data_IF_132543513091
#
_entry.id   IF_132543513091
#
_cell.length_a   1.000
_cell.length_b   1.000
_cell.length_c   1.000
_cell.angle_alpha   90.00
_cell.angle_beta   90.00
_cell.angle_gamma   90.00
#
_symmetry.space_group_name_H-M   'P 1'
#
loop_
_entity.id
_entity.type
_entity.pdbx_description
1 polymer ?
#
# COMPACT_ATOMS: atom_id res chain seq x y z
N UNK A 1 -21.21 28.05 -16.51
CA UNK A 1 -21.97 27.07 -15.93
C UNK A 1 -21.07 25.44 -16.22
N UNK A 2 -20.87 24.92 -14.99
CA UNK A 2 -19.92 24.33 -14.67
C UNK A 2 -20.38 22.76 -14.99
N UNK A 3 -19.49 22.03 -16.36
CA UNK A 3 -19.90 20.74 -16.85
C UNK A 3 -20.15 19.84 -15.41
N UNK A 4 -21.49 19.35 -14.96
CA UNK A 4 -21.52 18.24 -14.41
C UNK A 4 -20.46 17.27 -14.85
N UNK A 5 -19.27 16.91 -14.10
CA UNK A 5 -18.79 15.82 -14.44
C UNK A 5 -19.27 14.80 -14.37
N UNK A 6 -19.56 13.52 -15.56
CA UNK A 6 -20.52 12.65 -15.47
C UNK A 6 -19.73 11.34 -14.67
N UNK A 7 -20.67 11.34 -13.70
CA UNK A 7 -20.60 10.08 -12.70
C UNK A 7 -20.07 9.01 -13.08
N UNK A 8 -18.68 8.33 -13.28
CA UNK A 8 -18.05 7.03 -14.03
C UNK A 8 -17.35 5.97 -12.05
N UNK A 9 -17.48 5.09 -12.84
CA UNK A 9 -16.92 4.31 -11.76
C UNK A 9 -15.50 4.54 -11.34
N UNK A 10 -14.69 5.11 -12.34
CA UNK A 10 -13.46 5.71 -11.94
C UNK A 10 -13.54 6.98 -10.90
N UNK A 11 -14.71 7.90 -10.63
CA UNK A 11 -14.81 9.10 -9.74
C UNK A 11 -15.57 8.57 -8.48
N UNK A 12 -16.58 7.47 -8.96
CA UNK A 12 -16.95 6.78 -7.42
C UNK A 12 -16.05 6.41 -6.96
N UNK A 13 -14.80 5.25 -7.24
CA UNK A 13 -13.71 4.68 -6.52
C UNK A 13 -12.69 6.24 -6.05
N UNK A 14 -12.42 7.09 -6.64
CA UNK A 14 -11.94 7.76 -6.29
C UNK A 14 -12.73 8.98 -5.09
N UNK A 15 -13.43 9.05 -5.22
CA UNK A 15 -14.11 9.22 -3.72
C UNK A 15 -14.11 8.38 -2.86
N UNK A 16 -14.58 7.00 -2.74
CA UNK A 16 -14.51 5.95 -1.59
C UNK A 16 -12.60 5.94 -1.20
N UNK A 17 -11.92 6.01 -2.00
CA UNK A 17 -10.59 6.19 -2.03
C UNK A 17 -10.06 7.53 -0.88
N UNK A 18 -11.13 8.57 -1.08
CA UNK A 18 -10.51 10.02 -0.48
C UNK A 18 -11.43 9.35 1.08
N UNK A 19 -12.48 8.99 1.18
CA UNK A 19 -12.96 8.75 2.25
C UNK A 19 -12.41 7.67 3.53
N UNK A 20 -11.51 6.66 2.59
CA UNK A 20 -11.10 5.84 3.33
C UNK A 20 -9.50 6.07 3.52
N UNK A 21 -8.89 6.85 3.20
CA UNK A 21 -7.59 7.63 3.16
C UNK A 21 -8.21 8.50 4.97
N UNK A 22 -9.45 9.45 4.90
CA UNK A 22 -9.28 10.15 5.70
C UNK A 22 -9.79 9.52 7.00
N UNK A 23 -10.58 8.47 7.43
CA UNK A 23 -11.49 8.28 7.78
C UNK A 23 -11.53 6.35 7.92
N UNK A 24 -10.68 5.89 7.22
CA UNK A 24 -10.58 4.38 7.50
C UNK A 24 -11.99 3.39 6.85
N UNK A 25 -11.55 2.45 6.44
CA UNK A 25 -12.99 1.20 5.69
C UNK A 25 -14.31 1.39 6.58
N UNK A 26 -14.32 1.02 7.86
CA UNK A 26 -14.85 1.49 8.54
C UNK A 26 -16.24 2.52 8.05
N UNK A 27 -15.52 3.57 8.07
CA UNK A 27 -16.29 4.77 7.36
C UNK A 27 -16.67 4.50 5.99
N UNK A 28 -16.50 3.62 5.21
CA UNK A 28 -17.36 3.82 3.92
C UNK A 28 -18.29 3.04 3.98
N UNK A 29 -19.18 3.42 3.30
CA UNK A 29 -21.00 2.96 3.09
C UNK A 29 -21.19 3.60 2.26
N UNK A 30 -22.51 2.72 1.24
CA UNK A 30 -22.73 3.37 0.31
C UNK A 30 -23.58 4.63 0.43
N UNK A 31 -24.32 5.03 1.58
CA UNK A 31 -25.35 6.38 2.03
C UNK A 31 -23.83 7.56 2.50
N UNK A 32 -22.69 7.23 3.20
CA UNK A 32 -22.11 8.29 2.76
C UNK A 32 -21.13 8.72 1.91
N UNK A 33 -21.26 7.66 0.42
CA UNK A 33 -20.76 7.71 -0.59
C UNK A 33 -21.05 8.27 -1.04
N UNK A 34 -22.46 8.10 -1.10
CA UNK A 34 -23.54 8.52 -2.18
C UNK A 34 -23.97 10.08 -1.92
N UNK A 35 -23.91 10.62 -0.78
CA UNK A 35 -24.29 11.93 0.03
C UNK A 35 -22.59 12.45 -0.61
N UNK A 36 -21.38 12.12 -0.23
CA UNK A 36 -20.49 12.96 -0.71
C UNK A 36 -20.65 12.87 -2.06
N UNK A 37 -21.04 12.46 -3.28
CA UNK A 37 -21.44 12.59 -4.73
C UNK A 37 -22.40 13.17 -5.12
N UNK A 38 -23.30 13.54 -4.17
CA UNK A 38 -24.69 14.52 -4.22
C UNK A 38 -25.69 13.48 -5.43
N UNK A 39 -25.41 12.10 -4.85
CA UNK A 39 -25.89 11.22 -5.71
C UNK A 39 -27.03 10.11 -4.52
N UNK A 40 -28.59 9.41 -5.50
CA UNK A 40 -28.91 8.45 -4.82
C UNK A 40 -28.43 7.45 -4.48
N UNK A 41 -28.07 6.77 -3.34
CA UNK A 41 -27.56 5.11 -2.69
C UNK A 41 -28.04 4.52 -4.41
N UNK A 42 -28.93 4.27 -5.00
CA UNK A 42 -28.98 3.36 -5.88
C UNK A 42 -28.44 3.82 -7.16
N UNK A 43 -27.89 4.80 -7.30
CA UNK A 43 -27.30 5.33 -8.42
C UNK A 43 -25.81 4.44 -8.73
N UNK A 44 -25.21 4.44 -7.13
CA UNK A 44 -23.78 3.99 -7.22
C UNK A 44 -23.97 2.31 -7.72
N UNK A 45 -25.22 1.11 -7.74
CA UNK A 45 -25.42 0.05 -7.73
C UNK A 45 -24.97 -0.12 -9.59
N UNK A 46 -24.91 1.08 -10.24
CA UNK A 46 -24.80 0.86 -11.41
C UNK A 46 -23.07 1.32 -12.07
N UNK A 47 -22.26 1.28 -10.74
CA UNK A 47 -20.85 1.24 -11.43
C UNK A 47 -20.22 0.21 -10.40
N UNK A 48 -20.75 0.22 -9.52
CA UNK A 48 -19.61 -1.01 -7.87
C UNK A 48 -21.13 -1.59 -7.83
N UNK A 49 -21.06 -3.23 -7.89
CA UNK A 49 -22.42 -3.98 -7.55
C UNK A 49 -22.49 -4.17 -5.99
N UNK A 50 -21.28 -4.33 -5.34
CA UNK A 50 -21.40 -4.29 -3.11
C UNK A 50 -20.05 -3.68 -2.82
N UNK A 51 -20.31 -3.12 -2.18
CA UNK A 51 -19.19 -2.74 -1.14
C UNK A 51 -18.25 -3.54 -0.76
N UNK A 52 -18.13 -5.03 -1.03
CA UNK A 52 -16.78 -5.77 -0.77
C UNK A 52 -15.91 -5.32 -2.39
N UNK A 53 -16.90 -5.45 -3.39
CA UNK A 53 -16.30 -4.95 -4.56
C UNK A 53 -15.75 -3.58 -4.59
N UNK A 54 -16.30 -2.23 -4.53
CA UNK A 54 -15.94 -1.42 -3.97
C UNK A 54 -14.38 -1.12 -2.67
N UNK A 55 -15.14 -2.10 -1.94
CA UNK A 55 -13.68 -2.01 -0.97
C UNK A 55 -11.94 -2.71 -1.86
N UNK A 56 -12.53 -3.81 -2.40
CA UNK A 56 -11.44 -3.98 -3.70
C UNK A 56 -10.79 -2.97 -4.56
N UNK A 57 -11.63 -2.69 -4.97
CA UNK A 57 -11.36 -1.20 -6.08
C UNK A 57 -10.04 -0.42 -5.56
N UNK A 58 -10.66 0.31 -4.17
CA UNK A 58 -10.42 1.22 -3.33
C UNK A 58 -8.69 0.71 -2.36
N UNK A 59 -8.60 -0.80 -2.15
CA UNK A 59 -7.22 -1.81 -2.13
C UNK A 59 -6.94 -1.28 -3.50
N UNK A 60 -7.01 -1.69 -4.46
CA UNK A 60 -6.03 -2.02 -5.75
C UNK A 60 -5.39 -0.65 -5.93
N UNK A 61 -6.49 0.48 -6.31
CA UNK A 61 -6.02 2.02 -6.29
C UNK A 61 -5.15 2.59 -4.93
N UNK A 62 -5.01 2.32 -3.96
CA UNK A 62 -3.82 2.75 -2.87
C UNK A 62 -2.76 1.64 -3.27
N UNK A 63 -2.80 0.51 -3.59
CA UNK A 63 -1.53 -0.28 -4.14
C UNK A 63 -0.57 0.29 -5.37
N UNK A 64 -1.65 0.52 -6.09
CA UNK A 64 -1.13 1.48 -7.34
C UNK A 64 -0.40 2.60 -6.77
N UNK A 65 -0.72 3.41 -6.17
CA UNK A 65 -0.58 4.70 -6.09
C UNK A 65 1.01 4.32 -5.23
N UNK A 66 0.73 3.29 -4.16
CA UNK A 66 1.92 2.76 -3.33
C UNK A 66 3.18 2.57 -4.25
N UNK A 67 2.87 1.57 -5.20
CA UNK A 67 3.68 1.37 -6.11
C UNK A 67 4.56 2.49 -6.79
N UNK A 68 3.89 3.46 -7.63
CA UNK A 68 4.21 4.56 -8.15
C UNK A 68 4.77 5.28 -7.41
N UNK A 69 4.28 5.18 -6.19
CA UNK A 69 5.35 6.36 -5.32
C UNK A 69 6.47 5.79 -5.03
N UNK A 70 6.59 4.39 -4.80
CA UNK A 70 8.19 3.87 -4.11
C UNK A 70 8.98 3.44 -5.16
N UNK A 71 8.53 3.44 -6.70
CA UNK A 71 9.24 3.89 -8.00
C UNK A 71 10.05 5.04 -7.74
N UNK A 72 8.92 6.46 -7.94
CA UNK A 72 9.63 7.12 -7.29
C UNK A 72 10.28 8.22 -6.89
N UNK A 73 10.26 7.59 -5.88
CA UNK A 73 11.75 7.42 -4.40
C UNK A 73 12.78 6.97 -4.90
N UNK A 74 13.01 5.80 -5.48
CA UNK A 74 14.00 4.88 -6.18
C UNK A 74 14.71 5.81 -7.26
N UNK A 75 14.28 6.38 -7.76
CA UNK A 75 14.52 6.66 -8.94
C UNK A 75 16.04 8.03 -8.62
N UNK A 76 17.25 7.45 -9.17
CA UNK A 76 18.53 7.84 -8.95
C UNK A 76 19.13 7.40 -8.06
N UNK A 77 19.16 5.91 -7.54
CA UNK A 77 19.28 5.71 -6.05
C UNK A 77 19.76 3.91 -7.34
N UNK A 78 20.71 3.41 -6.44
CA UNK A 78 20.99 2.10 -6.73
C UNK A 78 21.64 1.01 -5.37
N UNK A 79 22.18 0.14 -5.37
CA UNK A 79 22.32 -1.22 -4.59
C UNK A 79 21.78 -0.85 -3.50
N UNK A 80 22.40 -0.91 -2.32
CA UNK A 80 21.72 -0.74 -0.57
C UNK A 80 20.67 0.37 -0.35
N UNK A 81 21.12 1.98 -1.16
CA UNK A 81 20.59 3.00 -0.76
C UNK A 81 19.19 2.71 -1.88
N UNK A 82 18.89 2.06 -2.89
CA UNK A 82 17.62 2.00 -3.31
C UNK A 82 17.06 1.51 -2.31
N UNK A 83 17.14 0.39 -1.75
CA UNK A 83 16.50 -0.65 -0.98
C UNK A 83 16.26 0.41 0.52
N UNK A 84 17.13 0.96 1.01
CA UNK A 84 16.73 2.00 2.23
C UNK A 84 15.61 3.35 1.75
N UNK A 85 15.53 3.44 0.22
CA UNK A 85 15.02 4.55 -0.03
C UNK A 85 13.47 3.79 -0.77
N UNK A 86 13.10 2.37 -1.17
CA UNK A 86 11.89 1.76 -0.77
C UNK A 86 11.63 1.93 0.47
N UNK A 87 12.35 0.82 1.63
CA UNK A 87 12.00 1.13 2.88
C UNK A 87 11.14 2.70 3.16
N UNK A 88 11.61 3.08 3.46
CA UNK A 88 11.50 4.14 3.79
C UNK A 88 9.96 4.84 3.19
N UNK A 89 10.19 4.63 1.67
CA UNK A 89 8.93 4.99 1.13
C UNK A 89 7.76 4.46 1.22
N UNK A 90 8.01 2.97 1.54
CA UNK A 90 6.33 2.36 2.10
C UNK A 90 6.35 2.54 3.46
N UNK A 91 7.22 3.16 4.19
CA UNK A 91 6.58 3.38 5.86
C UNK A 91 6.15 4.41 5.94
N UNK A 92 6.92 5.46 4.92
CA UNK A 92 5.99 7.01 5.19
C UNK A 92 4.75 6.96 3.97
N UNK A 93 4.57 6.44 3.36
CA UNK A 93 3.32 6.14 2.32
C UNK A 93 2.50 5.36 3.16
N UNK A 94 2.43 4.41 4.29
CA UNK A 94 1.04 4.02 5.13
C UNK A 94 1.15 4.57 6.32
N UNK A 95 0.98 6.22 5.82
CA UNK A 95 0.12 7.08 6.78
C UNK A 95 -0.96 6.89 7.49
N UNK A 96 -0.64 6.22 9.11
CA UNK A 96 -1.36 5.87 10.30
C UNK A 96 -2.83 5.73 9.51
N UNK A 97 -3.64 5.70 8.38
CA UNK A 97 -4.99 5.46 8.40
C UNK A 97 -5.73 4.64 7.24
N UNK A 98 -4.16 3.80 6.77
CA UNK A 98 -4.26 3.29 5.64
C UNK A 98 -2.89 2.42 5.42
N UNK A 99 -2.58 1.39 6.79
CA UNK A 99 -1.78 0.16 6.27
C UNK A 99 -2.32 -0.74 5.59
N UNK A 100 -1.38 -1.39 5.15
CA UNK A 100 -1.42 -3.06 3.98
C UNK A 100 -2.56 -3.48 4.91
N UNK A 101 -1.66 -3.66 6.28
CA UNK A 101 -2.41 -4.53 6.84
C UNK A 101 -3.91 -4.64 7.56
N UNK A 102 -4.27 -3.50 7.58
CA UNK A 102 -5.89 -2.98 7.63
C UNK A 102 -6.63 -2.84 6.17
N UNK A 103 -5.53 -2.86 4.73
CA UNK A 103 -6.21 -3.01 3.89
C UNK A 103 -6.93 -4.70 3.49
N UNK A 104 -5.71 -5.56 4.23
CA UNK A 104 -5.85 -6.54 4.29
C UNK A 104 -6.92 -7.37 4.69
N UNK A 105 -7.00 -6.92 6.12
CA UNK A 105 -7.78 -7.41 7.13
C UNK A 105 -9.41 -7.04 6.92
N UNK A 106 -9.37 -5.95 5.77
CA UNK A 106 -11.06 -5.61 5.64
C UNK A 106 -11.90 -6.89 4.20
N UNK A 107 -10.77 -7.10 4.16
CA UNK A 107 -11.07 -8.30 3.22
C UNK A 107 -11.13 -9.73 3.32
N UNK A 108 -12.20 -10.06 3.62
CA UNK A 108 -12.14 -11.68 3.76
C UNK A 108 -11.72 -12.26 3.04
N UNK A 109 -10.62 -13.17 2.62
CA UNK A 109 -10.47 -14.10 1.95
C UNK A 109 -9.22 -13.34 0.80
N UNK A 110 -8.05 -12.83 1.45
CA UNK A 110 -7.20 -12.32 0.26
C UNK A 110 -6.74 -13.52 -0.80
N UNK A 111 -6.82 -14.91 -0.65
CA UNK A 111 -6.52 -16.10 -0.96
C UNK A 111 -7.59 -16.09 -2.55
N UNK A 112 -8.43 -15.48 -2.86
CA UNK A 112 -9.71 -15.46 -3.84
C UNK A 112 -9.20 -14.76 -4.94
N UNK A 113 -8.38 -12.78 -3.82
CA UNK A 113 -8.29 -11.97 -4.87
C UNK A 113 -7.25 -11.75 -5.59
N UNK A 114 -7.05 -12.40 -6.62
CA UNK A 114 -6.12 -12.67 -7.61
C UNK A 114 -5.40 -10.78 -8.06
N UNK A 115 -5.94 -10.06 -8.23
CA UNK A 115 -5.80 -8.88 -8.42
C UNK A 115 -4.89 -8.39 -7.46
N UNK A 116 -5.24 -8.26 -6.23
CA UNK A 116 -4.64 -8.00 -5.00
C UNK A 116 -3.13 -8.78 -4.69
N UNK A 117 -3.55 -9.38 -5.43
CA UNK A 117 -2.07 -10.60 -4.90
C UNK A 117 -0.79 -10.28 -6.01
N UNK A 118 -1.61 -10.49 -6.98
CA UNK A 118 -0.90 -9.42 -8.46
C UNK A 118 -0.09 -7.92 -8.04
N UNK A 119 -0.65 -7.04 -7.42
CA UNK A 119 -0.10 -6.16 -7.03
C UNK A 119 0.73 -6.10 -5.82
N UNK A 120 0.51 -6.77 -4.88
CA UNK A 120 1.93 -6.91 -3.83
C UNK A 120 2.77 -7.91 -4.70
N UNK A 121 2.67 -8.74 -5.68
CA UNK A 121 4.12 -9.24 -5.97
C UNK A 121 4.56 -8.24 -6.86
N UNK A 122 3.69 -7.07 -7.42
CA UNK A 122 4.70 -6.23 -8.44
C UNK A 122 5.24 -5.32 -7.38
N UNK A 123 4.97 -4.86 -6.05
CA UNK A 123 5.29 -3.89 -4.95
C UNK A 123 6.40 -4.59 -4.47
N UNK A 124 6.14 -6.15 -4.95
CA UNK A 124 8.09 -6.81 -4.20
C UNK A 124 8.91 -6.73 -5.20
N UNK A 125 8.67 -6.56 -6.79
CA UNK A 125 9.56 -6.44 -7.84
C UNK A 125 10.72 -5.71 -7.54
N UNK A 126 10.43 -4.42 -7.05
CA UNK A 126 11.40 -3.20 -7.31
C UNK A 126 12.84 -4.16 -6.22
N UNK A 127 12.70 -4.38 -5.20
CA UNK A 127 13.58 -5.07 -3.92
C UNK A 127 13.91 -5.95 -4.48
N UNK A 128 13.46 -7.15 -5.47
CA UNK A 128 13.66 -7.74 -5.85
C UNK A 128 14.40 -8.02 -6.70
N UNK A 129 14.34 -7.12 -8.09
CA UNK A 129 15.46 -6.88 -8.78
C UNK A 129 16.62 -5.91 -8.34
N UNK A 130 16.79 -5.21 -7.73
CA UNK A 130 17.91 -4.91 -7.25
C UNK A 130 18.82 -6.00 -6.24
N UNK A 131 18.18 -6.80 -5.51
CA UNK A 131 18.75 -7.05 -4.91
C UNK A 131 19.10 -8.66 -5.24
N UNK A 132 18.35 -8.85 -6.64
CA UNK A 132 19.42 -10.54 -7.00
C UNK A 132 20.48 -9.71 -8.35
N UNK A 133 20.60 -8.40 -8.61
CA UNK A 133 21.79 -7.79 -8.97
C UNK A 133 22.95 -7.81 -8.31
N UNK A 134 22.81 -7.64 -6.76
CA UNK A 134 23.81 -7.70 -6.07
C UNK A 134 24.47 -9.67 -5.50
N UNK A 135 23.53 -9.95 -5.34
CA UNK A 135 23.96 -11.55 -5.30
C UNK A 135 24.25 -12.36 -5.80
N UNK A 136 25.18 -13.19 -6.00
CA UNK A 136 25.33 -14.13 -6.76
C UNK A 136 24.66 -15.43 -6.97
N UNK A 137 24.12 -15.33 -6.17
CA UNK A 137 23.26 -16.99 -5.44
C UNK A 137 22.04 -16.51 -5.72
N UNK A 138 20.82 -17.17 -6.63
CA UNK A 138 19.35 -16.85 -6.47
C UNK A 138 18.56 -17.56 -5.71
N UNK A 139 19.23 -17.99 -4.84
CA UNK A 139 18.25 -18.93 -3.99
C UNK A 139 18.12 -17.85 -2.37
N UNK A 140 19.43 -17.25 -2.41
CA UNK A 140 20.20 -16.39 -1.11
C UNK A 140 19.27 -15.10 -1.40
N UNK A 141 18.89 -14.54 -2.74
CA UNK A 141 18.59 -12.89 -3.16
C UNK A 141 16.71 -13.22 -2.66
N UNK A 142 15.97 -14.77 -2.96
CA UNK A 142 14.64 -14.99 -2.87
C UNK A 142 14.47 -14.84 -1.51
N UNK A 143 15.36 -15.08 -0.85
CA UNK A 143 15.03 -15.71 1.18
C UNK A 143 15.21 -14.00 1.48
N UNK A 144 16.44 -13.22 1.05
CA UNK A 144 16.66 -12.02 1.44
C UNK A 144 15.58 -11.03 1.03
N UNK A 145 14.91 -11.08 -0.22
CA UNK A 145 13.52 -10.28 -0.33
C UNK A 145 12.62 -10.37 0.76
N UNK A 146 12.19 -11.91 1.10
CA UNK A 146 11.03 -12.28 1.87
C UNK A 146 11.62 -11.10 3.23
N UNK A 147 12.40 -11.75 3.90
CA UNK A 147 13.04 -11.06 5.01
C UNK A 147 12.78 -9.47 5.19
N UNK A 148 13.58 -8.48 3.97
CA UNK A 148 13.05 -7.45 3.72
C UNK A 148 11.64 -7.20 3.47
N UNK A 149 11.04 -7.42 2.92
CA UNK A 149 9.64 -7.15 2.94
C UNK A 149 8.58 -7.43 4.64
N UNK A 150 8.88 -8.59 5.02
CA UNK A 150 8.41 -8.70 6.22
C UNK A 150 8.71 -8.24 7.31
N UNK A 151 10.09 -7.76 7.09
CA UNK A 151 10.68 -6.42 8.36
C UNK A 151 9.97 -5.15 8.26
N UNK A 152 9.86 -4.76 6.71
CA UNK A 152 9.42 -3.45 6.48
C UNK A 152 7.96 -3.63 7.07
N UNK A 153 6.53 -4.55 6.31
CA UNK A 153 5.36 -4.57 6.58
C UNK A 153 5.03 -4.96 7.99
N UNK A 154 6.12 -5.42 8.75
CA UNK A 154 5.72 -5.89 10.08
C UNK A 154 5.93 -4.89 11.51
N UNK A 155 6.94 -4.16 10.99
CA UNK A 155 7.37 -2.69 10.97
C UNK A 155 6.50 -1.68 10.86
N UNK A 156 5.49 -1.46 9.94
CA UNK A 156 4.90 -0.89 9.39
C UNK A 156 3.53 -0.78 10.37
N UNK A 157 3.23 -1.97 10.41
CA UNK A 157 1.83 -2.49 11.50
C UNK A 157 2.28 -2.36 13.11
N UNK A 158 3.57 -2.78 13.16
CA UNK A 158 4.12 -2.54 14.70
C UNK A 158 3.82 -0.85 14.94
N UNK A 159 4.31 0.69 14.18
CA UNK A 159 3.50 1.64 14.52
C UNK A 159 2.57 1.92 14.21
N UNK A 160 1.64 1.27 13.42
CA UNK A 160 0.40 1.63 13.26
C UNK A 160 -0.67 1.40 14.22
N UNK A 161 -0.32 0.05 15.00
CA UNK A 161 -0.99 -0.82 15.55
C UNK A 161 -0.73 0.17 17.42
N UNK A 162 0.22 1.30 17.35
CA UNK A 162 0.72 2.10 18.85
C UNK A 162 1.35 1.33 19.47
N UNK A 163 2.54 -0.06 18.90
CA UNK A 163 3.21 -0.27 20.03
C UNK A 163 5.07 0.32 19.69
N UNK A 164 4.65 1.39 18.89
CA UNK A 164 5.96 2.02 18.77
C UNK A 164 6.02 3.24 19.66
N UNK A 165 7.03 3.17 20.44
CA UNK A 165 7.23 4.55 21.23
C UNK A 165 8.27 5.11 21.04
N UNK A 166 8.20 5.59 20.14
CA UNK A 166 8.96 7.00 19.07
C UNK A 166 8.05 7.69 18.42
N UNK A 167 9.19 8.53 17.35
CA UNK A 167 8.78 9.47 16.56
C UNK A 167 8.72 8.82 15.45
N UNK A 168 8.46 9.82 14.17
CA UNK A 168 8.07 8.77 12.43
C UNK A 168 10.06 9.01 12.39
N UNK A 169 10.82 9.91 12.54
CA UNK A 169 12.05 10.05 11.93
C UNK A 169 12.71 8.70 12.95
N UNK A 170 12.55 8.69 14.59
CA UNK A 170 13.16 7.31 14.87
C UNK A 170 12.60 5.93 14.41
N UNK A 171 11.98 5.90 13.75
CA UNK A 171 11.37 4.77 12.95
C UNK A 171 11.62 4.58 12.24
N UNK A 172 11.99 5.56 11.41
CA UNK A 172 12.53 5.46 9.93
C UNK A 172 13.96 5.15 10.19
N UNK A 173 14.97 5.80 11.24
CA UNK A 173 16.49 5.48 11.07
C UNK A 173 16.57 4.20 11.45
N UNK A 174 15.46 3.45 12.60
CA UNK A 174 15.95 2.01 13.09
C UNK A 174 15.56 1.34 12.07
N UNK A 175 14.52 1.22 11.16
CA UNK A 175 14.14 0.36 10.04
C UNK A 175 15.15 0.33 9.36
N UNK A 176 15.94 1.45 9.13
CA UNK A 176 17.07 1.62 8.14
C UNK A 176 18.47 1.02 8.16
N UNK A 177 18.57 1.45 9.89
CA UNK A 177 19.93 0.53 10.73
C UNK A 177 19.83 -0.84 10.54
N UNK A 178 18.04 -1.60 11.03
CA UNK A 178 17.89 -2.96 10.74
C UNK A 178 18.56 -3.33 9.48
N UNK A 179 18.32 -2.58 8.60
CA UNK A 179 17.83 -3.25 6.85
C UNK A 179 19.37 -3.08 6.41
N UNK A 180 20.30 -2.21 6.88
CA UNK A 180 21.81 -2.11 6.34
C UNK A 180 22.33 -3.21 7.14
N UNK A 181 22.28 -3.77 8.25
CA UNK A 181 22.82 -4.63 9.55
C UNK A 181 22.58 -6.15 7.80
N UNK A 182 21.07 -5.86 8.11
CA UNK A 182 20.85 -7.36 6.85
C UNK A 182 21.50 -7.21 5.78
N UNK A 183 21.44 -6.07 5.12
CA UNK A 183 22.40 -6.26 3.85
C UNK A 183 24.22 -6.64 3.81
N UNK A 184 24.62 -6.11 4.94
CA UNK A 184 25.95 -6.69 5.43
C UNK A 184 25.92 -8.26 5.98
N UNK A 185 25.33 -8.80 6.35
CA UNK A 185 25.81 -9.82 6.62
C UNK A 185 25.46 -10.74 5.87
N UNK A 186 26.48 -11.11 4.83
CA UNK A 186 26.51 -12.29 4.26
C UNK A 186 27.43 -13.49 4.65
#
# INVERSE_FOLDING_TARGET
>A
MARKASLTTEVVVAKATEIVKESGFNALSYRGLARALNVQPQTLYRYVANIEELQVQVILTFLDELIQYTQSQVIGFSGNQAILKFAQAVLTYSNHKLTLTSLLSTSADISDKREIKAKLMALRELPAVILKRQSSKQIDASGRVQMLMSLILGFAEYIDIGLYDGTEEQAVALLQSQIEKMLISN
#
